data_IF_586153113786
#
_entry.id   IF_586153113786
#
_cell.length_a   1.000
_cell.length_b   1.000
_cell.length_c   1.000
_cell.angle_alpha   90.00
_cell.angle_beta   90.00
_cell.angle_gamma   90.00
#
_symmetry.space_group_name_H-M   'P 1'
#
loop_
_entity.id
_entity.type
_entity.pdbx_description
1 polymer ?
#
# COMPACT_ATOMS: atom_id res chain seq x y z
N UNK A 1 -20.10 6.73 -13.03
CA UNK A 1 -18.86 6.46 -13.46
C UNK A 1 -18.45 5.44 -13.25
N UNK A 2 -17.89 4.43 -14.39
CA UNK A 2 -17.78 3.30 -14.21
C UNK A 2 -16.47 2.63 -13.46
N UNK A 3 -16.95 1.72 -12.51
CA UNK A 3 -16.19 0.90 -11.76
C UNK A 3 -15.13 0.06 -12.70
N UNK A 4 -13.79 -0.31 -12.06
CA UNK A 4 -12.88 -1.09 -13.25
C UNK A 4 -13.54 -2.70 -12.76
N UNK A 5 -14.70 -2.78 -12.44
CA UNK A 5 -14.92 -3.96 -12.09
C UNK A 5 -16.24 -4.10 -13.56
N UNK A 6 -16.65 -3.39 -13.55
CA UNK A 6 -17.74 -2.83 -14.60
C UNK A 6 -17.17 -2.88 -15.88
N UNK A 7 -15.55 -2.07 -16.49
CA UNK A 7 -14.44 -2.70 -17.25
C UNK A 7 -14.31 -4.10 -17.77
N UNK A 8 -14.07 -4.70 -16.49
CA UNK A 8 -13.73 -6.17 -16.59
C UNK A 8 -14.92 -7.07 -16.90
N UNK A 9 -16.21 -6.46 -16.84
CA UNK A 9 -17.38 -7.42 -17.20
C UNK A 9 -17.38 -7.21 -18.86
N UNK A 10 -17.18 -6.47 -19.35
CA UNK A 10 -17.38 -6.14 -21.21
C UNK A 10 -16.05 -6.50 -21.63
N UNK A 11 -16.40 -7.26 -23.11
CA UNK A 11 -15.32 -7.34 -23.84
C UNK A 11 -14.95 -5.76 -24.33
N UNK A 12 -15.36 -5.31 -24.70
CA UNK A 12 -14.81 -3.64 -24.77
C UNK A 12 -13.76 -3.41 -24.05
N UNK A 13 -14.51 -3.47 -22.50
CA UNK A 13 -13.39 -2.61 -21.21
C UNK A 13 -12.35 -3.85 -20.98
N UNK A 14 -12.74 -5.35 -21.43
CA UNK A 14 -11.40 -6.17 -21.43
C UNK A 14 -10.00 -5.51 -22.53
N UNK A 15 -10.25 -5.22 -23.72
CA UNK A 15 -9.83 -4.93 -24.58
C UNK A 15 -9.49 -3.80 -24.48
N UNK A 16 -9.92 -2.48 -24.27
CA UNK A 16 -9.75 -0.89 -23.36
C UNK A 16 -8.66 -1.66 -22.07
N UNK A 17 -8.32 -1.98 -21.45
CA UNK A 17 -7.74 -2.48 -20.57
C UNK A 17 -6.65 -3.39 -20.85
N UNK A 18 -6.72 -4.61 -21.50
CA UNK A 18 -5.25 -4.57 -22.09
C UNK A 18 -4.83 -3.92 -22.90
N UNK A 19 -4.93 -3.32 -24.02
CA UNK A 19 -4.42 -1.96 -24.63
C UNK A 19 -3.67 -1.32 -23.90
N UNK A 20 -4.00 -1.32 -22.70
CA UNK A 20 -3.58 0.07 -21.22
C UNK A 20 -2.74 -0.81 -20.64
N UNK A 21 -2.33 -2.08 -20.73
CA UNK A 21 -1.27 -3.11 -20.22
C UNK A 21 -1.81 -3.84 -18.49
N UNK A 22 -3.29 -4.01 -18.71
CA UNK A 22 -4.00 -4.30 -17.28
C UNK A 22 -4.56 -5.97 -18.01
N UNK A 23 -4.52 -6.42 -17.12
CA UNK A 23 -4.57 -7.88 -18.09
C UNK A 23 -5.11 -8.81 -16.48
N UNK A 24 -6.21 -9.26 -17.11
CA UNK A 24 -7.39 -10.31 -15.68
C UNK A 24 -6.79 -11.63 -16.04
N UNK A 25 -6.19 -12.18 -17.23
CA UNK A 25 -5.57 -13.50 -17.30
C UNK A 25 -3.52 -13.89 -16.81
N UNK A 26 -3.36 -14.49 -15.65
CA UNK A 26 -1.84 -14.91 -15.48
C UNK A 26 -1.18 -15.03 -16.48
N UNK A 27 -1.56 -15.96 -17.28
CA UNK A 27 -0.84 -16.40 -18.63
C UNK A 27 -0.56 -14.85 -19.55
N UNK A 28 -1.21 -14.57 -20.32
CA UNK A 28 -1.01 -13.24 -20.93
C UNK A 28 -0.45 -12.38 -19.91
N UNK A 29 -0.48 -12.23 -18.75
CA UNK A 29 0.36 -11.49 -18.45
C UNK A 29 2.34 -11.63 -18.20
N UNK A 30 2.11 -13.07 -18.07
CA UNK A 30 3.55 -13.40 -18.13
C UNK A 30 3.82 -13.15 -19.24
N UNK A 31 3.14 -13.40 -20.26
CA UNK A 31 3.85 -13.23 -21.76
C UNK A 31 4.27 -11.38 -21.99
N UNK A 32 4.11 -10.78 -21.04
CA UNK A 32 4.24 -9.29 -21.51
C UNK A 32 5.33 -9.01 -20.21
N UNK A 33 5.61 -9.69 -19.25
CA UNK A 33 6.84 -9.65 -18.24
C UNK A 33 7.90 -9.14 -19.01
N UNK A 34 8.38 -7.96 -19.01
CA UNK A 34 9.77 -7.19 -19.43
C UNK A 34 10.98 -7.42 -18.15
N UNK A 35 12.05 -7.88 -19.03
CA UNK A 35 13.40 -7.32 -18.19
C UNK A 35 13.31 -5.90 -16.89
N UNK A 36 13.78 -5.83 -15.36
CA UNK A 36 13.39 -5.06 -14.99
C UNK A 36 14.85 -3.72 -15.43
N UNK A 37 14.55 -2.98 -15.06
CA UNK A 37 16.19 -1.87 -15.96
C UNK A 37 17.11 -1.65 -14.82
N UNK A 38 17.06 -1.84 -13.63
CA UNK A 38 17.66 -1.70 -12.63
C UNK A 38 17.53 -3.06 -11.61
N UNK A 39 18.60 -3.75 -11.16
CA UNK A 39 18.85 -5.18 -10.70
C UNK A 39 19.01 -4.55 -9.13
N UNK A 40 19.31 -3.69 -8.78
CA UNK A 40 19.88 -3.58 -7.37
C UNK A 40 18.69 -3.54 -5.97
N UNK A 41 17.46 -3.44 -6.19
CA UNK A 41 16.66 -4.41 -5.68
C UNK A 41 16.45 -5.44 -5.61
N UNK A 42 16.70 -6.28 -6.62
CA UNK A 42 16.54 -7.72 -6.49
C UNK A 42 18.28 -8.39 -6.07
N UNK A 43 19.11 -7.86 -6.21
CA UNK A 43 20.69 -8.41 -5.64
C UNK A 43 20.22 -8.22 -3.98
N UNK A 44 19.75 -7.03 -3.02
CA UNK A 44 19.15 -6.45 -1.96
C UNK A 44 18.63 -7.99 -1.60
N UNK A 45 17.44 -8.36 -2.32
CA UNK A 45 16.72 -9.71 -2.03
C UNK A 45 17.31 -10.93 -2.00
N UNK A 46 18.89 -11.19 -2.57
CA UNK A 46 19.28 -12.07 -3.05
C UNK A 46 18.90 -12.90 -4.06
N UNK A 47 18.09 -12.07 -5.37
CA UNK A 47 17.75 -12.95 -6.16
C UNK A 47 17.83 -12.50 -7.80
N UNK A 48 19.48 -12.03 -7.29
CA UNK A 48 19.99 -11.31 -8.80
C UNK A 48 19.81 -12.14 -10.25
N UNK A 49 19.56 -11.33 -11.21
CA UNK A 49 18.64 -12.41 -12.47
C UNK A 49 17.74 -12.67 -12.57
N UNK A 50 16.44 -12.70 -11.56
CA UNK A 50 15.43 -13.14 -11.72
C UNK A 50 14.60 -11.78 -12.00
N UNK A 51 12.96 -11.88 -12.34
CA UNK A 51 11.88 -11.11 -12.41
C UNK A 51 11.45 -10.99 -11.50
N UNK A 52 11.29 -9.71 -10.66
CA UNK A 52 10.54 -9.49 -9.69
C UNK A 52 9.28 -9.22 -10.39
N UNK A 53 8.45 -9.53 -9.20
CA UNK A 53 6.64 -9.63 -9.55
C UNK A 53 6.35 -8.89 -8.10
N UNK A 54 5.48 -7.53 -8.52
CA UNK A 54 5.49 -6.49 -7.26
C UNK A 54 3.79 -6.39 -6.65
N UNK A 55 3.14 -6.54 -6.01
CA UNK A 55 2.19 -6.53 -5.24
C UNK A 55 2.18 -5.11 -3.88
N UNK A 56 1.36 -4.48 -3.29
CA UNK A 56 2.09 -3.82 -1.68
C UNK A 56 0.34 -3.21 -1.47
N UNK A 57 0.49 -3.06 0.08
CA UNK A 57 -0.82 -2.67 0.36
C UNK A 57 -0.26 -2.00 1.62
N UNK A 58 -1.01 -1.12 2.80
CA UNK A 58 -0.71 -0.29 3.74
C UNK A 58 -0.63 -1.79 4.58
N UNK A 59 0.13 -1.56 5.88
CA UNK A 59 0.14 -2.67 6.39
C UNK A 59 -0.87 -2.28 7.78
N UNK A 60 -1.99 -2.65 7.52
CA UNK A 60 -2.87 -3.17 8.19
C UNK A 60 -2.76 -3.99 9.36
N UNK A 61 -3.86 -4.00 10.33
CA UNK A 61 -4.30 -5.53 11.19
C UNK A 61 -4.96 -6.80 11.06
N UNK A 62 -6.05 -5.98 10.30
CA UNK A 62 -6.51 -7.04 9.56
C UNK A 62 -6.70 -6.75 8.12
N UNK A 63 -7.63 -7.41 7.21
CA UNK A 63 -7.34 -7.40 5.75
C UNK A 63 -8.69 -7.87 5.17
N UNK A 64 -8.98 -7.11 4.66
CA UNK A 64 -10.06 -8.13 3.39
C UNK A 64 -9.42 -9.03 2.29
N UNK A 65 -10.39 -9.60 1.63
CA UNK A 65 -10.44 -10.38 0.46
C UNK A 65 -9.70 -9.74 -0.65
N UNK A 66 -9.98 -8.45 -1.66
CA UNK A 66 -9.27 -7.89 -2.11
C UNK A 66 -7.85 -8.24 -1.52
N UNK A 67 -7.18 -7.85 -0.48
CA UNK A 67 -6.02 -7.61 -0.34
C UNK A 67 -5.63 -9.48 -0.41
N UNK A 68 -5.81 -10.53 0.11
CA UNK A 68 -5.70 -11.80 -0.13
C UNK A 68 -5.40 -12.44 -1.32
N UNK A 69 -6.42 -11.78 -2.02
CA UNK A 69 -6.73 -12.23 -3.43
C UNK A 69 -5.38 -11.80 -4.32
N UNK A 70 -4.39 -10.44 -4.12
CA UNK A 70 -2.85 -10.30 -4.19
C UNK A 70 -1.95 -11.52 -4.17
N UNK A 71 -2.56 -11.65 -2.60
CA UNK A 71 -1.06 -12.55 -2.09
C UNK A 71 -1.56 -13.59 -2.93
N UNK A 72 -2.62 -14.56 -3.05
CA UNK A 72 -2.57 -15.19 -3.21
C UNK A 72 -2.61 -16.06 -5.43
N UNK A 73 -2.69 -14.27 -5.51
CA UNK A 73 -2.17 -14.33 -7.37
C UNK A 73 -0.98 -14.64 -6.90
N UNK A 74 -0.02 -13.47 -6.25
CA UNK A 74 1.97 -13.96 -6.07
C UNK A 74 2.14 -15.09 -5.68
N UNK A 75 1.14 -16.00 -4.91
CA UNK A 75 1.92 -17.74 -4.52
C UNK A 75 1.84 -18.36 -5.86
N UNK A 76 1.16 -18.00 -7.01
CA UNK A 76 1.16 -18.63 -8.42
C UNK A 76 2.86 -18.51 -9.09
N UNK A 77 2.68 -17.80 -8.24
CA UNK A 77 4.87 -17.36 -9.43
C UNK A 77 5.73 -17.89 -8.34
N UNK A 78 5.55 -18.30 -7.28
CA UNK A 78 6.59 -19.09 -6.44
C UNK A 78 7.41 -19.85 -6.74
N UNK A 79 6.72 -20.83 -7.43
CA UNK A 79 7.66 -21.79 -8.37
C UNK A 79 8.38 -21.98 -9.06
N UNK A 80 8.24 -20.53 -9.74
CA UNK A 80 8.90 -19.95 -11.32
C UNK A 80 10.47 -19.89 -10.79
N UNK A 81 10.94 -20.49 -11.52
CA UNK A 81 12.81 -20.06 -11.50
C UNK A 81 13.20 -18.78 -12.21
N UNK A 82 12.36 -18.23 -12.94
CA UNK A 82 12.37 -17.43 -13.56
C UNK A 82 11.86 -15.79 -12.99
N UNK A 83 11.03 -16.26 -12.15
CA UNK A 83 10.36 -15.38 -11.24
C UNK A 83 10.59 -15.33 -9.93
N UNK A 84 10.10 -13.70 -9.10
CA UNK A 84 11.08 -13.30 -7.56
C UNK A 84 8.96 -12.54 -7.48
N UNK A 85 8.10 -13.14 -6.74
CA UNK A 85 6.93 -12.84 -5.98
C UNK A 85 7.31 -12.44 -4.87
N UNK A 86 7.50 -10.81 -4.32
CA UNK A 86 7.44 -9.55 -3.50
C UNK A 86 5.77 -9.19 -3.13
N UNK A 87 5.90 -8.77 -1.67
CA UNK A 87 4.91 -7.83 -1.23
C UNK A 87 5.33 -6.72 -0.82
N UNK A 88 5.49 -5.52 -1.38
CA UNK A 88 5.69 -4.28 -0.40
C UNK A 88 4.60 -3.76 0.18
N UNK A 89 5.45 -4.01 1.81
CA UNK A 89 4.70 -3.14 2.62
C UNK A 89 4.40 -2.20 3.24
N UNK A 90 3.11 -1.05 2.88
CA UNK A 90 3.54 0.29 3.45
C UNK A 90 3.27 0.97 4.66
N UNK A 91 4.18 1.08 4.97
CA UNK A 91 4.27 1.34 6.91
C UNK A 91 4.28 2.95 7.07
N UNK A 92 4.64 3.42 5.79
CA UNK A 92 4.50 5.05 6.06
C UNK A 92 3.25 5.63 5.57
N UNK A 93 2.42 4.59 5.87
CA UNK A 93 0.71 5.36 5.53
C UNK A 93 0.22 6.01 6.66
N UNK A 94 -0.85 7.14 6.88
CA UNK A 94 -0.88 7.51 8.19
C UNK A 94 -2.32 6.86 8.75
N UNK A 95 -1.75 6.53 10.06
CA UNK A 95 -3.25 6.17 11.51
C UNK A 95 -4.37 6.83 11.21
N UNK A 96 -5.24 6.44 10.66
CA UNK A 96 -6.54 6.62 11.00
C UNK A 96 -7.88 6.11 11.46
N UNK A 97 -9.26 7.15 11.42
CA UNK A 97 -9.80 7.27 12.32
C UNK A 97 -10.75 5.54 11.60
N UNK A 98 -10.74 5.68 10.26
CA UNK A 98 -11.38 5.05 9.55
C UNK A 98 -10.91 3.50 8.75
N UNK A 99 -9.90 2.97 8.41
CA UNK A 99 -8.54 2.66 8.07
C UNK A 99 -7.91 1.20 9.25
N UNK A 100 -7.79 0.33 8.50
CA UNK A 100 -7.74 -1.21 8.90
C UNK A 100 -5.94 -1.26 10.19
N UNK A 101 -5.52 0.22 9.64
CA UNK A 101 -4.00 -0.21 10.33
C UNK A 101 -4.43 -0.34 11.89
N UNK A 102 -5.20 0.33 12.32
CA UNK A 102 -5.96 1.34 13.74
C UNK A 102 -6.76 0.32 14.65
N UNK A 103 -7.27 -0.75 13.41
CA UNK A 103 -8.46 -1.03 14.20
C UNK A 103 -9.01 -2.63 12.79
N UNK A 104 -9.37 -3.74 13.91
CA UNK A 104 -9.95 -4.64 13.32
C UNK A 104 -10.83 -4.36 12.83
N UNK A 105 -11.45 -4.98 11.19
CA UNK A 105 -12.02 -5.12 10.54
C UNK A 105 -13.51 -6.39 11.29
N UNK A 106 -13.11 -6.71 12.37
CA UNK A 106 -13.99 -7.91 12.21
C UNK A 106 -13.51 -7.94 13.94
N UNK A 107 -14.32 -8.15 15.18
CA UNK A 107 -15.97 -7.85 15.02
C UNK A 107 -16.36 -6.40 15.32
N UNK A 108 -17.65 -6.04 14.63
CA UNK A 108 -18.34 -4.61 14.76
C UNK A 108 -19.18 -4.93 15.70
N UNK A 109 -19.06 -4.23 16.76
CA UNK A 109 -20.03 -3.90 17.99
C UNK A 109 -21.46 -2.95 17.07
N UNK A 110 -22.27 -2.99 16.77
CA UNK A 110 -23.27 -1.92 16.59
C UNK A 110 -23.23 -0.79 16.75
N UNK A 111 -23.35 -1.21 18.17
CA UNK A 111 -23.44 0.10 19.48
C UNK A 111 -21.84 1.28 19.70
N UNK A 112 -20.52 0.22 19.47
CA UNK A 112 -19.35 0.60 19.90
C UNK A 112 -18.29 0.78 18.81
N UNK A 113 -19.26 0.43 17.94
CA UNK A 113 -17.89 -0.12 16.69
C UNK A 113 -17.01 -0.94 16.34
N UNK A 114 -15.83 -0.52 15.79
CA UNK A 114 -14.40 -1.29 15.65
C UNK A 114 -13.81 -1.76 16.88
N UNK A 115 -13.17 -2.77 17.02
CA UNK A 115 -11.79 -2.49 17.90
C UNK A 115 -11.05 -1.67 17.76
N UNK A 116 -10.22 -0.94 18.25
CA UNK A 116 -9.37 -0.08 17.77
C UNK A 116 -8.37 -0.43 18.90
N UNK A 117 -7.03 -0.19 18.26
CA UNK A 117 -5.62 -1.08 19.18
C UNK A 117 -4.92 0.53 19.67
N UNK A 118 -5.59 1.41 18.99
CA UNK A 118 -4.53 2.54 19.31
C UNK A 118 -5.56 3.78 19.61
N UNK A 119 -5.27 4.55 20.39
CA UNK A 119 -6.01 5.83 20.81
C UNK A 119 -6.63 6.70 19.82
N UNK A 120 -7.63 7.47 20.01
CA UNK A 120 -8.57 7.96 18.96
C UNK A 120 -7.72 8.97 18.53
N UNK A 121 -6.83 9.62 19.36
CA UNK A 121 -6.10 11.02 18.95
C UNK A 121 -5.08 10.56 18.04
N UNK A 122 -4.69 9.66 17.95
CA UNK A 122 -3.61 9.20 16.93
C UNK A 122 -3.89 9.36 15.78
N UNK A 123 -4.23 10.09 14.93
CA UNK A 123 -4.79 10.37 13.62
C UNK A 123 -3.11 11.42 12.55
N UNK A 124 -3.45 11.26 11.87
CA UNK A 124 -2.48 11.68 10.62
C UNK A 124 -1.20 11.36 10.91
N UNK A 125 -0.62 10.31 11.73
CA UNK A 125 1.14 9.61 11.83
C UNK A 125 1.35 8.85 10.85
N UNK A 126 2.06 8.42 10.74
CA UNK A 126 2.52 6.81 10.10
C UNK A 126 2.95 6.11 10.78
N UNK A 127 2.56 4.88 10.18
CA UNK A 127 2.40 3.62 11.42
C UNK A 127 3.79 2.91 12.12
N UNK A 128 4.54 3.34 11.29
CA UNK A 128 6.08 3.69 11.63
C UNK A 128 6.39 4.32 13.20
N UNK A 129 5.42 5.29 13.20
CA UNK A 129 6.14 6.56 14.35
C UNK A 129 5.22 5.99 15.06
N UNK A 130 4.05 5.41 15.81
CA UNK A 130 2.76 5.09 16.51
C UNK A 130 3.50 4.28 17.57
N UNK A 131 3.85 4.60 18.88
CA UNK A 131 4.08 3.72 19.59
C UNK A 131 2.55 2.86 20.28
N UNK A 132 2.26 1.89 20.04
CA UNK A 132 1.50 1.12 21.05
C UNK A 132 1.84 1.41 22.88
N UNK A 133 0.44 1.34 23.23
CA UNK A 133 0.15 1.56 24.27
C UNK A 133 -0.33 -0.55 25.00
N UNK A 134 0.79 -0.69 25.48
CA UNK A 134 0.83 -2.34 26.19
C UNK A 134 -0.65 -2.65 26.41
N UNK A 135 -1.55 -1.73 27.47
CA UNK A 135 -2.45 -1.76 28.30
C UNK A 135 -3.97 -1.12 27.18
N UNK A 136 -4.02 -0.73 26.59
CA UNK A 136 -4.81 -0.30 25.44
C UNK A 136 -4.69 -1.45 24.97
N UNK A 137 -3.84 -2.11 24.04
CA UNK A 137 -3.93 -3.15 23.36
C UNK A 137 -4.40 -4.80 23.62
N UNK A 138 -3.73 -4.31 25.49
CA UNK A 138 -4.87 -5.37 25.94
C UNK A 138 -5.55 -5.74 26.26
N UNK A 139 -6.27 -4.21 26.37
CA UNK A 139 -7.55 -4.34 26.45
C UNK A 139 -8.64 -4.18 25.10
N UNK A 140 -8.18 -3.95 23.76
CA UNK A 140 -8.66 -4.15 22.53
C UNK A 140 -8.61 -5.80 22.27
N UNK A 141 -7.66 -6.31 22.73
CA UNK A 141 -7.49 -8.12 22.60
C UNK A 141 -8.31 -8.50 24.02
N UNK A 142 -9.03 -8.39 25.13
CA UNK A 142 -9.63 -8.85 25.94
C UNK A 142 -11.03 -8.51 24.97
N UNK A 143 -11.62 -7.32 24.47
CA UNK A 143 -12.37 -7.12 23.46
C UNK A 143 -13.03 -8.06 22.83
N UNK A 144 -11.70 -8.05 21.81
CA UNK A 144 -11.69 -9.32 20.78
C UNK A 144 -12.40 -10.81 21.68
N UNK A 145 -11.64 -11.36 22.79
CA UNK A 145 -12.18 -12.28 23.29
C UNK A 145 -13.62 -12.31 23.80
N UNK A 146 -14.15 -11.57 24.44
CA UNK A 146 -15.55 -11.19 24.80
C UNK A 146 -16.46 -11.36 23.76
N UNK A 147 -15.95 -10.63 22.21
CA UNK A 147 -16.25 -10.62 21.38
C UNK A 147 -16.65 -11.92 20.86
N UNK A 148 -15.74 -12.91 20.58
CA UNK A 148 -15.35 -14.10 19.98
C UNK A 148 -16.67 -15.57 21.20
N UNK A 149 -16.41 -15.10 22.34
CA UNK A 149 -16.93 -16.28 23.20
C UNK A 149 -18.68 -15.89 23.26
N UNK A 150 -18.82 -14.26 23.07
CA UNK A 150 -20.33 -14.50 22.89
C UNK A 150 -21.17 -14.19 21.84
N UNK A 151 -20.16 -14.25 20.67
CA UNK A 151 -21.23 -14.71 19.41
C UNK A 151 -21.37 -15.94 19.22
N UNK A 152 -22.72 -16.61 18.91
CA UNK A 152 -22.82 -17.52 18.29
C UNK A 152 -22.50 -18.30 17.25
N UNK A 153 -22.15 -17.66 16.15
CA UNK A 153 -21.00 -17.43 15.22
C UNK A 153 -19.78 -17.77 14.85
N UNK A 154 -18.72 -17.96 16.31
CA UNK A 154 -17.65 -18.67 16.31
C UNK A 154 -17.73 -20.14 16.57
N UNK A 155 -17.42 -20.71 15.49
CA UNK A 155 -17.37 -22.56 15.96
C UNK A 155 -16.23 -23.02 17.56
N UNK A 156 -16.62 -23.95 17.68
CA UNK A 156 -15.66 -24.61 19.16
C UNK A 156 -14.35 -24.11 18.25
N UNK A 157 -13.73 -25.18 17.46
CA UNK A 157 -12.73 -25.12 17.07
C UNK A 157 -11.48 -23.65 17.05
N UNK A 158 -12.44 -22.86 16.83
CA UNK A 158 -12.07 -21.07 16.93
C UNK A 158 -11.72 -20.63 18.65
N UNK A 159 -11.52 -21.28 19.83
CA UNK A 159 -11.41 -20.75 21.11
C UNK A 159 -9.94 -21.16 21.13
N UNK A 160 -9.65 -22.71 20.59
CA UNK A 160 -7.79 -23.18 20.39
C UNK A 160 -7.55 -21.96 19.49
N UNK A 161 -7.59 -21.65 18.15
CA UNK A 161 -7.04 -20.59 17.61
C UNK A 161 -6.62 -19.35 17.89
N UNK A 162 -7.68 -18.89 18.87
CA UNK A 162 -8.32 -17.28 19.57
C UNK A 162 -6.78 -17.82 20.96
N UNK A 163 -6.48 -18.71 21.71
CA UNK A 163 -5.39 -18.66 22.25
C UNK A 163 -4.23 -18.77 21.50
N UNK A 164 -4.04 -19.75 20.71
CA UNK A 164 -2.68 -19.23 19.99
C UNK A 164 -2.51 -17.84 19.55
N UNK A 165 -3.44 -16.87 18.61
CA UNK A 165 -3.63 -15.69 18.50
C UNK A 165 -3.20 -14.81 19.36
N UNK A 166 -3.71 -14.92 20.95
CA UNK A 166 -3.70 -14.57 22.24
C UNK A 166 -1.92 -14.54 22.47
N UNK A 167 -1.77 -15.60 22.56
CA UNK A 167 -0.48 -15.96 23.44
C UNK A 167 0.83 -14.80 22.41
N UNK A 168 0.46 -15.26 20.92
CA UNK A 168 1.24 -14.22 20.31
C UNK A 168 0.78 -12.54 20.22
N UNK A 169 -0.14 -12.38 20.25
CA UNK A 169 -0.55 -10.84 21.03
C UNK A 169 0.09 -10.29 22.07
N UNK A 170 0.39 -11.59 23.16
CA UNK A 170 0.81 -10.65 24.66
C UNK A 170 2.40 -11.25 24.14
N UNK A 171 3.04 -11.61 23.37
CA UNK A 171 4.57 -12.14 22.93
C UNK A 171 4.65 -10.23 22.27
N UNK A 172 4.53 -10.33 21.43
CA UNK A 172 4.31 -8.74 20.58
C UNK A 172 3.72 -7.54 20.88
N UNK A 173 3.16 -7.28 21.95
CA UNK A 173 2.62 -6.58 22.21
C UNK A 173 3.11 -5.07 22.80
N UNK A 174 4.81 -5.22 22.82
CA UNK A 174 5.28 -3.99 22.89
C UNK A 174 6.19 -3.46 21.97
N UNK A 175 6.39 -2.40 21.18
CA UNK A 175 6.26 -1.47 20.05
C UNK A 175 6.08 -0.66 19.57
N UNK A 176 6.23 -0.58 17.82
CA UNK A 176 6.12 0.25 16.92
C UNK A 176 4.84 -0.61 16.62
N UNK A 177 4.01 0.35 16.36
CA UNK A 177 2.57 0.11 15.43
C UNK A 177 2.41 -0.57 13.99
N UNK A 178 3.57 -0.24 12.91
CA UNK A 178 4.07 -1.15 11.62
C UNK A 178 4.50 -2.30 12.17
N UNK A 179 5.53 -2.71 12.82
CA UNK A 179 6.48 -3.61 13.46
C UNK A 179 4.98 -4.79 13.82
N UNK A 180 4.25 -4.68 14.71
CA UNK A 180 3.28 -5.06 15.32
C UNK A 180 2.32 -5.67 14.34
N UNK A 181 2.14 -5.10 13.42
CA UNK A 181 0.94 -4.98 12.25
C UNK A 181 1.65 -5.91 11.21
N UNK A 182 2.55 -6.09 11.08
CA UNK A 182 3.77 -6.64 10.24
C UNK A 182 3.92 -7.98 10.94
N UNK A 183 4.20 -8.22 11.94
CA UNK A 183 4.10 -9.49 12.39
C UNK A 183 2.41 -10.49 13.05
N UNK A 184 1.89 -9.64 12.73
CA UNK A 184 0.71 -10.17 13.05
C UNK A 184 0.00 -10.28 12.04
N UNK A 185 0.08 -9.81 10.56
CA UNK A 185 -0.12 -10.35 9.05
C UNK A 185 0.92 -11.61 8.87
N UNK A 186 2.12 -11.66 9.13
CA UNK A 186 3.22 -12.81 8.93
C UNK A 186 2.48 -14.12 9.58
N UNK A 187 2.20 -13.91 10.78
CA UNK A 187 1.52 -14.53 11.62
C UNK A 187 0.02 -15.51 11.13
N UNK A 188 -0.90 -14.89 11.02
CA UNK A 188 -2.02 -14.67 10.33
C UNK A 188 -2.11 -15.13 8.69
N UNK A 189 -1.16 -14.76 7.63
CA UNK A 189 -0.66 -15.44 6.47
C UNK A 189 -0.49 -17.09 6.41
N UNK A 190 0.44 -17.10 7.21
CA UNK A 190 1.50 -18.38 7.35
C UNK A 190 0.50 -19.61 7.72
N UNK A 191 -0.93 -18.85 9.52
CA UNK A 191 -1.39 -20.21 9.58
C UNK A 191 -2.75 -20.42 9.06
N UNK A 192 -3.75 -19.41 8.34
CA UNK A 192 -4.43 -19.37 7.38
C UNK A 192 -4.13 -19.93 5.92
N UNK A 193 -3.09 -19.16 5.41
CA UNK A 193 -2.89 -19.35 3.75
C UNK A 193 -1.83 -20.54 3.45
N UNK A 194 -1.16 -20.67 4.42
CA UNK A 194 -0.01 -21.71 4.50
C UNK A 194 1.17 -21.00 3.79
N UNK A 195 0.93 -19.56 3.38
CA UNK A 195 1.89 -18.89 2.79
C UNK A 195 2.23 -17.54 3.10
N UNK A 196 3.78 -16.87 2.91
CA UNK A 196 3.55 -15.34 3.14
C UNK A 196 4.18 -15.10 2.00
N UNK A 197 4.47 -14.11 1.37
CA UNK A 197 5.26 -13.89 0.20
C UNK A 197 6.47 -12.87 0.63
N UNK A 198 7.84 -13.12 0.52
CA UNK A 198 8.68 -12.43 0.52
C UNK A 198 8.44 -10.76 0.31
N UNK A 199 9.09 -10.16 1.67
CA UNK A 199 8.27 -8.67 1.97
C UNK A 199 9.73 -7.82 1.72
N UNK A 200 8.89 -6.46 1.43
CA UNK A 200 9.93 -5.27 0.97
C UNK A 200 8.78 -4.30 1.96
N UNK A 201 9.78 -3.93 2.77
CA UNK A 201 9.53 -2.37 3.98
C UNK A 201 9.36 -1.21 2.96
N UNK A 202 8.24 -0.45 2.82
CA UNK A 202 8.83 0.81 2.68
C UNK A 202 9.79 1.81 3.11
N UNK A 203 9.69 1.88 3.95
CA UNK A 203 10.55 2.72 4.88
C UNK A 203 11.55 2.38 4.91
N UNK A 204 12.06 0.78 4.86
CA UNK A 204 13.19 0.65 4.84
C UNK A 204 13.83 0.67 3.03
N UNK A 205 13.59 0.19 2.26
CA UNK A 205 13.69 0.92 1.03
C UNK A 205 14.16 2.28 1.15
N UNK A 206 12.93 3.10 1.19
CA UNK A 206 13.48 4.90 1.94
C UNK A 206 14.60 5.02 2.14
N UNK A 207 14.89 4.40 3.79
CA UNK A 207 16.08 4.44 4.53
C UNK A 207 17.56 4.08 4.35
N UNK A 208 17.11 2.91 2.92
CA UNK A 208 18.49 2.20 2.08
C UNK A 208 18.67 3.31 0.76
N UNK A 209 17.89 4.41 0.60
CA UNK A 209 17.59 5.42 -0.61
C UNK A 209 17.80 4.58 -1.95
N UNK A 210 17.02 3.36 -2.26
CA UNK A 210 16.35 2.24 -2.98
C UNK A 210 15.39 3.14 -3.97
N UNK A 211 15.03 4.06 -3.51
CA UNK A 211 13.95 5.17 -4.67
C UNK A 211 14.28 6.36 -4.78
N UNK A 212 15.55 6.96 -3.89
CA UNK A 212 15.62 8.74 -4.21
C UNK A 212 16.07 9.02 -5.18
N UNK A 213 16.79 8.59 -5.96
CA UNK A 213 16.85 8.81 -7.94
C UNK A 213 15.63 8.76 -8.48
N UNK A 214 14.87 7.86 -8.15
CA UNK A 214 13.69 8.14 -9.15
C UNK A 214 12.82 9.34 -8.47
N UNK A 215 12.46 9.61 -7.39
CA UNK A 215 11.94 10.61 -6.85
C UNK A 215 12.80 11.91 -7.02
N UNK A 216 13.73 11.79 -7.36
CA UNK A 216 14.95 12.98 -7.89
C UNK A 216 14.31 13.25 -9.67
N UNK A 217 14.10 12.30 -9.90
CA UNK A 217 13.61 12.08 -11.38
C UNK A 217 12.32 12.83 -11.79
N UNK A 218 11.19 12.64 -10.80
CA UNK A 218 9.95 12.91 -10.74
C UNK A 218 10.33 14.33 -10.56
N UNK A 219 11.07 15.09 -9.37
CA UNK A 219 10.81 16.34 -9.22
C UNK A 219 11.40 17.29 -10.03
N UNK A 220 12.95 16.94 -10.78
CA UNK A 220 13.19 17.95 -11.59
C UNK A 220 12.22 17.87 -12.76
N UNK A 221 11.06 17.08 -13.43
CA UNK A 221 9.91 17.27 -14.71
C UNK A 221 8.47 17.47 -13.61
N UNK A 222 8.71 18.23 -12.73
CA UNK A 222 7.31 18.04 -11.66
C UNK A 222 6.16 19.08 -12.52
N UNK A 223 6.18 20.09 -13.27
CA UNK A 223 5.66 20.64 -13.99
C UNK A 223 4.66 20.09 -14.85
N UNK A 224 5.30 19.19 -16.02
CA UNK A 224 4.90 17.89 -16.71
C UNK A 224 4.55 16.65 -16.14
N UNK A 225 5.19 16.46 -15.00
CA UNK A 225 3.77 15.10 -13.89
C UNK A 225 2.78 15.51 -13.94
N UNK A 226 2.79 16.84 -12.96
CA UNK A 226 1.33 17.39 -12.91
C UNK A 226 0.42 17.65 -13.88
N UNK A 227 0.63 18.68 -15.18
CA UNK A 227 0.12 18.58 -15.86
C UNK A 227 -0.23 16.80 -16.89
N UNK A 228 0.19 15.96 -16.91
CA UNK A 228 0.14 14.82 -17.76
C UNK A 228 -0.82 14.15 -16.62
N UNK A 229 -0.32 14.12 -15.27
CA UNK A 229 -1.07 13.43 -14.45
C UNK A 229 -2.76 13.58 -13.98
N UNK A 230 -2.89 15.11 -14.23
CA UNK A 230 -4.13 15.94 -14.46
C UNK A 230 -4.81 15.51 -15.33
N UNK A 231 -4.05 15.61 -16.41
CA UNK A 231 -4.93 15.46 -17.74
C UNK A 231 -5.44 13.96 -18.22
N UNK A 232 -3.99 13.09 -17.91
CA UNK A 232 -4.91 11.32 -17.50
C UNK A 232 -5.71 11.27 -16.72
N UNK A 233 -6.30 12.00 -15.33
CA UNK A 233 -7.49 12.19 -14.52
C UNK A 233 -8.75 12.38 -15.38
N UNK A 234 -8.73 13.42 -15.84
CA UNK A 234 -9.74 14.24 -16.92
C UNK A 234 -10.37 13.49 -17.79
N UNK A 235 -9.24 13.08 -18.64
CA UNK A 235 -9.52 11.75 -20.04
C UNK A 235 -10.17 10.64 -19.27
N UNK A 236 -9.72 9.62 -18.30
CA UNK A 236 -10.52 9.10 -17.26
C UNK A 236 -11.49 9.51 -17.16
N UNK A 237 -12.02 10.63 -16.35
CA UNK A 237 -13.66 11.41 -15.93
C UNK A 237 -14.10 11.08 -17.39
N UNK A 238 -13.74 12.11 -18.34
CA UNK A 238 -14.84 12.16 -19.65
C UNK A 238 -15.13 10.97 -20.36
N UNK A 239 -14.18 9.54 -20.09
CA UNK A 239 -14.53 8.09 -20.21
C UNK A 239 -15.63 7.36 -19.38
N UNK A 240 -16.02 8.37 -18.32
CA UNK A 240 -16.90 7.98 -17.20
C UNK A 240 -16.40 7.17 -16.36
N UNK A 241 -15.26 7.09 -16.20
CA UNK A 241 -14.76 6.25 -15.34
C UNK A 241 -13.91 6.89 -14.28
N UNK A 242 -13.50 6.30 -13.05
CA UNK A 242 -13.18 6.65 -11.74
C UNK A 242 -12.02 6.51 -11.71
N UNK A 243 -10.96 7.58 -11.61
CA UNK A 243 -9.71 7.16 -11.72
C UNK A 243 -9.20 6.78 -10.54
N UNK A 244 -10.24 7.01 -9.41
CA UNK A 244 -9.54 6.70 -7.56
C UNK A 244 -8.64 8.03 -7.30
N UNK A 245 -8.23 8.74 -7.73
CA UNK A 245 -7.45 9.81 -8.03
C UNK A 245 -7.86 11.30 -7.83
N UNK A 246 -7.50 12.06 -6.81
CA UNK A 246 -7.65 13.42 -7.45
C UNK A 246 -6.84 14.64 -8.27
N UNK A 247 -7.11 15.41 -8.98
CA UNK A 247 -6.27 16.34 -9.86
C UNK A 247 -5.19 16.77 -8.88
N UNK A 248 -3.81 17.39 -9.17
CA UNK A 248 -2.82 18.19 -8.22
C UNK A 248 -3.16 19.46 -8.16
N UNK A 249 -2.58 20.07 -7.57
CA UNK A 249 -2.55 22.09 -7.47
C UNK A 249 -0.78 21.59 -8.06
N UNK A 250 -0.87 23.16 -8.19
CA UNK A 250 0.46 24.01 -8.70
C UNK A 250 1.94 23.28 -8.31
N UNK A 251 1.29 23.55 -6.84
CA UNK A 251 2.43 23.28 -5.66
C UNK A 251 2.55 22.27 -5.26
N UNK A 252 1.86 20.90 -6.17
CA UNK A 252 2.01 19.73 -5.34
C UNK A 252 3.48 19.42 -5.37
N UNK A 253 4.10 18.73 -4.21
CA UNK A 253 5.42 17.47 -4.35
C UNK A 253 4.43 16.40 -4.00
N UNK A 254 4.85 15.28 -4.91
CA UNK A 254 4.91 14.12 -4.47
C UNK A 254 4.89 13.42 -3.09
N UNK A 255 5.68 14.25 -2.09
CA UNK A 255 6.31 13.69 -0.64
C UNK A 255 5.31 14.33 0.62
N UNK A 256 5.51 13.64 1.49
CA UNK A 256 5.13 13.80 2.32
C UNK A 256 6.21 14.03 3.60
N UNK A 257 6.48 14.72 4.86
CA UNK A 257 7.33 14.14 6.14
C UNK A 257 6.69 14.44 7.33
N UNK A 258 7.16 13.49 8.00
CA UNK A 258 6.24 13.50 9.14
C UNK A 258 7.34 14.57 10.44
N UNK A 259 6.59 15.36 10.85
CA UNK A 259 6.81 16.02 11.77
C UNK A 259 7.94 15.90 12.97
N UNK A 260 9.08 16.28 13.28
CA UNK A 260 9.81 15.75 14.36
C UNK A 260 9.08 15.75 15.85
N UNK A 261 8.19 16.76 15.85
CA UNK A 261 7.71 17.44 17.28
C UNK A 261 6.49 16.10 17.50
N UNK A 262 5.70 16.02 16.92
CA UNK A 262 4.38 15.16 17.14
C UNK A 262 3.94 14.18 16.18
N UNK A 263 5.39 14.22 15.12
CA UNK A 263 4.53 13.01 14.34
C UNK A 263 3.76 13.00 13.17
N UNK A 264 3.02 14.07 12.74
CA UNK A 264 2.16 14.25 11.92
C UNK A 264 3.11 14.37 10.22
N UNK A 265 2.06 13.39 9.79
CA UNK A 265 2.51 13.43 8.63
C UNK A 265 1.96 14.66 7.66
N UNK A 266 2.49 15.56 7.16
CA UNK A 266 2.40 16.65 6.25
C UNK A 266 2.73 16.46 5.10
N UNK A 267 2.27 17.07 4.24
CA UNK A 267 2.11 17.52 2.62
C UNK A 267 3.03 18.13 2.23
N UNK A 268 4.64 17.94 1.91
CA UNK A 268 5.24 18.81 1.07
C UNK A 268 4.78 19.89 0.22
N UNK A 269 4.72 20.94 0.18
CA UNK A 269 4.56 21.81 -1.09
C UNK A 269 5.92 22.47 -1.84
N UNK A 270 5.95 22.50 -3.15
CA UNK A 270 7.12 22.95 -3.94
C UNK A 270 6.44 24.14 -3.99
N UNK A 271 7.75 25.24 -3.51
CA UNK A 271 7.87 26.57 -3.57
C UNK A 271 8.73 27.18 -4.67
N UNK A 272 8.73 28.13 -5.10
CA UNK A 272 10.39 28.73 -5.92
C UNK A 272 10.49 30.35 -5.84
N UNK A 273 11.40 30.66 -4.80
CA UNK A 273 11.87 32.00 -4.32
C UNK A 273 12.96 32.39 -5.25
N UNK A 274 13.25 33.47 -5.83
CA UNK A 274 14.55 33.94 -6.20
C UNK A 274 15.00 33.02 -7.25
N UNK A 275 14.48 31.96 -7.89
CA UNK A 275 14.86 30.92 -8.69
C UNK A 275 15.48 29.37 -7.76
N UNK A 276 15.12 30.09 -6.59
CA UNK A 276 15.79 28.59 -5.81
C UNK A 276 14.51 27.84 -5.39
N UNK A 277 14.31 26.67 -5.29
CA UNK A 277 13.10 25.95 -5.59
C UNK A 277 13.27 25.10 -3.78
N UNK A 278 11.86 24.81 -3.15
CA UNK A 278 12.45 24.39 -1.94
C UNK A 278 10.95 23.54 -1.90
N UNK A 279 11.48 22.70 -0.77
CA UNK A 279 9.93 21.65 -0.38
C UNK A 279 9.45 22.32 0.89
N UNK A 280 8.41 22.92 0.90
CA UNK A 280 7.82 23.15 2.63
C UNK A 280 6.81 22.38 3.16
N UNK A 281 6.54 22.63 4.75
CA UNK A 281 5.54 22.42 5.11
C UNK A 281 5.34 23.17 6.52
N UNK A 282 4.05 23.02 6.89
CA UNK A 282 3.90 23.46 8.13
C UNK A 282 2.77 22.89 9.16
N UNK A 283 3.67 22.94 10.42
CA UNK A 283 2.36 21.77 11.81
C UNK A 283 1.87 22.33 12.07
N UNK A 284 0.78 21.80 12.64
CA UNK A 284 0.30 22.45 13.61
C UNK A 284 0.58 22.74 15.09
N UNK A 285 1.68 22.25 15.23
CA UNK A 285 2.49 22.27 16.81
C UNK A 285 3.11 23.97 16.26
N UNK A 286 3.36 24.19 15.23
CA UNK A 286 4.01 25.69 14.95
C UNK A 286 5.46 25.80 14.21
N UNK A 287 5.93 24.33 14.39
CA UNK A 287 7.03 24.41 13.21
C UNK A 287 6.40 24.19 11.99
N UNK A 288 8.05 24.95 11.34
CA UNK A 288 7.70 24.78 9.74
C UNK A 288 9.06 24.42 9.24
N UNK A 289 8.86 23.52 8.05
CA UNK A 289 10.07 22.88 7.04
C UNK A 289 10.16 23.11 6.34
N UNK A 290 11.17 23.79 5.70
CA UNK A 290 11.84 23.59 4.91
C UNK A 290 13.15 22.99 3.84
N UNK A 291 13.05 23.17 2.56
CA UNK A 291 14.25 21.93 2.57
C UNK A 291 14.65 22.60 1.25
N UNK A 292 15.86 22.81 0.71
CA UNK A 292 16.28 23.54 0.08
C UNK A 292 16.74 21.98 -1.55
N UNK A 293 15.64 22.12 -2.45
CA UNK A 293 15.86 21.24 -3.35
C UNK A 293 16.91 21.17 -4.61
N UNK A 294 17.75 23.28 -4.25
CA UNK A 294 18.30 23.14 -5.53
C UNK A 294 17.84 24.33 -6.43
N UNK A 295 18.70 24.56 -7.56
CA UNK A 295 17.92 25.73 -8.90
C UNK A 295 17.93 24.83 -10.20
N UNK A 296 18.63 24.45 -10.81
CA UNK A 296 18.46 23.92 -12.13
C UNK A 296 18.48 22.52 -12.21
N UNK A 297 19.32 21.52 -11.03
CA UNK A 297 18.67 20.13 -10.93
C UNK A 297 18.45 20.03 -9.71
N UNK A 298 16.65 19.79 -9.14
CA UNK A 298 16.48 19.45 -7.86
C UNK A 298 16.69 17.97 -7.63
N UNK A 299 16.95 18.10 -6.06
CA UNK A 299 17.43 16.68 -5.44
C UNK A 299 16.47 17.01 -4.13
N UNK A 300 16.07 15.66 -3.51
CA UNK A 300 15.27 15.79 -2.28
C UNK A 300 16.45 15.27 -1.24
N UNK A 301 17.83 15.53 -1.12
CA UNK A 301 19.09 14.67 -0.50
C UNK A 301 18.78 15.17 0.87
N UNK A 302 18.43 16.74 1.34
CA UNK A 302 18.18 17.38 2.52
C UNK A 302 16.64 16.78 3.30
N UNK A 303 15.78 16.37 2.64
CA UNK A 303 14.60 15.62 3.17
C UNK A 303 14.94 14.09 2.97
N UNK A 304 15.94 13.63 2.11
CA UNK A 304 15.99 12.00 2.54
C UNK A 304 17.14 11.96 3.77
N UNK A 305 17.64 12.94 4.18
CA UNK A 305 18.78 12.55 5.20
C UNK A 305 17.81 12.71 6.29
N UNK A 306 17.00 13.14 6.72
CA UNK A 306 15.65 13.17 7.70
C UNK A 306 15.47 11.83 8.34
N UNK A 307 15.38 10.96 7.17
CA UNK A 307 14.63 9.69 7.18
C UNK A 307 12.86 9.71 7.68
N UNK A 308 12.60 10.85 7.57
CA UNK A 308 11.21 11.39 7.78
C UNK A 308 10.19 11.52 6.73
N UNK A 309 10.28 11.04 5.54
CA UNK A 309 9.67 11.02 4.68
C UNK A 309 8.81 10.00 4.13
N UNK A 310 7.92 10.51 3.18
CA UNK A 310 7.00 9.63 2.75
C UNK A 310 7.13 9.80 1.29
N UNK A 311 6.67 9.04 0.17
CA UNK A 311 6.18 9.06 -0.93
C UNK A 311 4.64 8.63 -1.07
N UNK A 312 3.73 9.44 -1.71
CA UNK A 312 2.63 9.50 -2.10
C UNK A 312 2.11 8.71 -3.20
N UNK A 313 0.84 8.59 -4.05
CA UNK A 313 0.19 7.67 -4.81
C UNK A 313 1.15 7.63 -5.90
N UNK A 314 2.49 8.36 -6.09
CA UNK A 314 3.42 8.01 -7.53
C UNK A 314 4.00 7.03 -6.73
N UNK A 315 4.23 6.59 -5.96
CA UNK A 315 4.86 5.12 -5.22
C UNK A 315 5.43 3.98 -6.41
N UNK A 316 4.77 3.55 -7.07
CA UNK A 316 4.78 2.81 -7.89
C UNK A 316 5.03 3.07 -9.31
N UNK A 317 5.47 4.66 -9.61
CA UNK A 317 6.55 4.60 -10.47
C UNK A 317 7.85 4.90 -9.91
N UNK A 318 7.95 5.09 -8.51
CA UNK A 318 9.49 4.55 -7.84
C UNK A 318 9.89 2.99 -7.99
N UNK A 319 8.90 2.32 -8.10
CA UNK A 319 8.91 1.07 -8.56
C UNK A 319 9.22 0.57 -9.95
N UNK A 320 8.92 1.21 -10.94
CA UNK A 320 8.56 0.79 -11.89
C UNK A 320 10.27 0.05 -12.84
N UNK A 321 11.24 0.58 -12.47
CA UNK A 321 12.62 -0.11 -13.51
C UNK A 321 12.88 -1.37 -12.43
N UNK A 322 12.34 -1.24 -11.41
CA UNK A 322 13.27 -2.35 -10.37
C UNK A 322 11.99 -3.51 -10.53
N UNK A 323 10.84 -3.70 -10.76
CA UNK A 323 10.17 -5.15 -11.57
C UNK A 323 9.71 -5.31 -12.47
N UNK A 324 9.10 -6.46 -13.08
CA UNK A 324 8.96 -6.91 -14.23
C UNK A 324 7.46 -6.38 -14.22
N UNK A 325 6.60 -6.75 -13.35
CA UNK A 325 5.15 -6.32 -13.25
C UNK A 325 4.31 -6.46 -12.33
N UNK A 326 3.49 -5.86 -12.24
CA UNK A 326 2.23 -5.70 -10.78
C UNK A 326 1.12 -6.14 -10.89
N UNK A 327 1.47 -6.88 -9.65
CA UNK A 327 -0.41 -7.29 -9.15
C UNK A 327 -1.12 -6.49 -8.24
N UNK A 328 -2.06 -5.71 -8.75
CA UNK A 328 -3.10 -4.98 -8.29
C UNK A 328 -4.14 -5.11 -8.18
N UNK A 329 -4.68 -4.56 -7.33
CA UNK A 329 -6.25 -4.47 -6.74
C UNK A 329 -6.87 -3.78 -7.71
N UNK A 330 -8.29 -4.26 -7.67
CA UNK A 330 -9.26 -3.33 -8.59
C UNK A 330 -9.11 -1.80 -8.81
N UNK A 331 -8.87 -1.20 -7.01
CA UNK A 331 -9.23 0.51 -7.20
C UNK A 331 -7.30 1.02 -6.99
N UNK A 332 -6.57 -0.12 -7.20
CA UNK A 332 -5.29 0.48 -7.76
C UNK A 332 -4.78 0.45 -9.33
N UNK A 333 -5.51 -0.74 -9.58
CA UNK A 333 -5.00 -0.41 -10.99
C UNK A 333 -5.55 0.94 -11.99
N UNK A 334 -6.86 1.45 -11.46
CA UNK A 334 -6.65 2.56 -12.33
C UNK A 334 -6.11 3.82 -11.58
N UNK A 335 -5.76 4.11 -10.85
CA UNK A 335 -5.02 4.69 -10.55
C UNK A 335 -3.21 4.12 -11.16
N UNK A 336 -2.60 3.17 -11.49
CA UNK A 336 -1.65 2.77 -11.92
C UNK A 336 -1.80 3.10 -13.18
N UNK A 337 -3.09 2.91 -14.32
CA UNK A 337 -2.77 3.55 -15.22
C UNK A 337 -2.43 5.15 -15.63
N UNK A 338 -2.89 6.16 -14.95
CA UNK A 338 -2.82 7.70 -14.56
C UNK A 338 -0.80 7.55 -14.82
N UNK A 339 -0.46 6.63 -13.67
CA UNK A 339 0.87 6.65 -13.39
C UNK A 339 2.04 6.19 -14.85
N UNK A 340 1.26 5.15 -15.36
CA UNK A 340 1.85 4.95 -16.73
C UNK A 340 2.04 6.10 -17.31
N UNK A 341 0.68 6.78 -17.47
CA UNK A 341 0.94 8.00 -18.47
C UNK A 341 2.07 8.98 -18.34
N UNK A 342 2.22 8.97 -17.00
CA UNK A 342 2.98 9.75 -16.36
C UNK A 342 4.91 9.40 -16.63
N UNK A 343 5.10 8.13 -16.26
CA UNK A 343 6.13 7.35 -17.21
C UNK A 343 6.49 7.36 -18.65
N UNK A 344 5.47 7.10 -19.28
CA UNK A 344 5.98 7.16 -20.49
C UNK A 344 5.67 8.61 -21.23
N UNK A 345 4.82 9.29 -21.21
CA UNK A 345 4.82 10.42 -21.57
C UNK A 345 5.59 12.03 -21.08
N UNK A 346 6.24 11.73 -19.86
CA UNK A 346 7.33 12.74 -19.01
C UNK A 346 8.59 11.70 -18.95
N UNK A 347 8.76 11.12 -18.74
CA UNK A 347 9.91 10.47 -18.51
C UNK A 347 10.03 9.19 -19.34
N UNK A 348 9.91 8.76 -20.53
CA UNK A 348 10.46 8.16 -21.90
C UNK A 348 10.41 6.97 -21.18
N UNK A 349 10.07 6.19 -19.95
CA UNK A 349 10.25 5.14 -19.41
C UNK A 349 8.91 4.29 -20.62
N UNK A 350 9.51 2.98 -20.15
CA UNK A 350 8.50 1.95 -20.49
C UNK A 350 8.00 1.55 -19.07
N UNK A 351 6.41 1.01 -19.55
CA UNK A 351 5.89 0.68 -18.24
C UNK A 351 5.69 -0.71 -18.34
N UNK A 352 5.23 -1.60 -17.11
CA UNK A 352 5.15 -2.27 -16.49
C UNK A 352 3.79 -2.87 -16.98
N UNK A 353 3.22 -4.33 -17.26
CA UNK A 353 2.35 -4.89 -17.05
C UNK A 353 1.64 -5.10 -16.00
N UNK A 354 0.25 -4.68 -15.79
CA UNK A 354 -0.64 -5.03 -14.40
C UNK A 354 -1.51 -5.77 -14.75
N UNK A 355 -1.28 -7.17 -13.63
CA UNK A 355 -2.48 -7.86 -13.39
C UNK A 355 -3.47 -7.49 -12.60
N UNK A 356 -4.58 -7.44 -12.59
CA UNK A 356 -5.71 -7.64 -12.02
C UNK A 356 -6.18 -9.48 -11.74
N UNK A 357 -6.04 -9.57 -10.27
CA UNK A 357 -6.82 -10.86 -9.88
C UNK A 357 -8.05 -10.89 -10.22
N UNK A 358 -8.76 -11.97 -10.62
CA UNK A 358 -10.27 -11.99 -10.48
C UNK A 358 -10.95 -12.22 -9.36
N UNK A 359 -11.62 -11.53 -8.61
CA UNK A 359 -12.03 -12.10 -7.04
C UNK A 359 -12.08 -13.39 -7.04
N UNK A 360 -11.77 -14.26 -6.25
CA UNK A 360 -12.06 -15.03 -5.35
C UNK A 360 -13.02 -15.44 -5.45
N UNK A 361 -14.16 -15.72 -6.15
CA UNK A 361 -15.12 -16.44 -6.22
C UNK A 361 -16.15 -15.91 -5.61
N UNK A 362 -15.94 -14.92 -4.42
CA UNK A 362 -17.26 -14.53 -3.62
C UNK A 362 -17.64 -12.78 -4.51
N UNK A 363 -18.20 -13.01 -5.32
CA UNK A 363 -19.31 -12.18 -5.81
C UNK A 363 -19.79 -11.25 -4.75
N UNK A 364 -19.93 -10.36 -4.07
CA UNK A 364 -20.22 -9.84 -2.97
C UNK A 364 -20.41 -10.99 -1.91
N UNK A 365 -19.99 -10.32 -0.72
CA UNK A 365 -20.46 -11.30 0.41
C UNK A 365 -21.80 -10.72 0.94
N UNK A 366 -22.43 -12.40 0.78
CA UNK A 366 -23.67 -12.64 1.42
C UNK A 366 -23.39 -11.02 2.65
N UNK A 367 -24.79 -10.51 2.89
CA UNK A 367 -24.65 -9.12 4.07
C UNK A 367 -24.26 -9.94 5.54
N UNK A 368 -24.56 -11.28 5.45
CA UNK A 368 -24.10 -11.88 6.72
C UNK A 368 -22.15 -11.88 6.84
N UNK A 369 -21.33 -12.04 5.90
CA UNK A 369 -20.29 -12.73 5.16
C UNK A 369 -19.26 -11.26 5.95
N UNK A 370 -18.48 -11.90 7.04
CA UNK A 370 -17.79 -10.81 7.24
C UNK A 370 -16.19 -11.01 6.23
N UNK A 371 -16.09 -10.08 5.67
CA UNK A 371 -14.68 -9.88 5.38
C UNK A 371 -13.31 -8.86 5.37
N UNK A 372 -12.87 -9.73 6.28
CA UNK A 372 -11.47 -10.24 7.46
C UNK A 372 -11.13 -11.28 7.25
N UNK A 373 -9.71 -11.20 7.39
CA UNK A 373 -8.72 -12.19 7.18
C UNK A 373 -8.74 -12.73 8.59
N UNK A 374 -8.20 -12.25 9.68
CA UNK A 374 -9.03 -12.47 11.17
C UNK A 374 -10.23 -13.47 11.19
N UNK A 375 -11.46 -13.12 10.91
CA UNK A 375 -12.90 -14.06 11.02
C UNK A 375 -12.33 -15.10 10.29
N UNK A 376 -11.92 -15.40 9.28
CA UNK A 376 -11.29 -16.71 8.23
C UNK A 376 -10.36 -17.40 9.20
N UNK A 377 -9.18 -16.55 9.61
CA UNK A 377 -8.63 -17.38 9.93
C UNK A 377 -9.06 -18.35 11.78
N UNK A 378 -10.05 -17.66 12.24
CA UNK A 378 -10.79 -18.07 13.65
C UNK A 378 -12.06 -19.15 13.65
N UNK A 379 -12.46 -18.78 11.76
CA UNK A 379 -13.65 -19.64 11.84
C UNK A 379 -13.63 -20.89 10.43
N UNK A 380 -12.44 -20.57 9.56
CA UNK A 380 -12.09 -22.04 8.97
C UNK A 380 -11.71 -23.18 9.50
N UNK A 381 -11.66 -24.09 8.99
CA UNK A 381 -10.82 -25.29 9.17
C UNK A 381 -10.10 -24.98 8.00
N UNK A 382 -8.58 -24.99 8.68
CA UNK A 382 -7.46 -25.31 8.00
C UNK A 382 -7.47 -26.64 7.60
#
# INVERSE_FOLDING_TARGET
MQSLADLMGSSEGQQWLASKGVFTSTPQFREKLKAPERSDLAINLGMDGKKLICSGQQLYIDYHQSVLSKILTLREFKDDPDLFPFFLWVDTDRSGSDNLITKFAWPVDSKKGPIRITPSGMKDIESRFVHLDPVQLRGAIDKLATHLLQSNVVRKSAKSKYQELRKFFDRESAGILSDFNYQVTYFLLNKYLGYSPESVILSEAINRGLITEEVNLIVNHLDEVIKVFNASVQSMQELGIDPQVEIRDQDYLPLFYSCNVDNLRLRLKHVVENGDHFATCTCRCGENYRFNLGQNTLSIAEIAETQRWSPDVLMPAFFNDYVSGYVAGKSSALYLLIINDVLQQVLGKTTVPILVPESLGRSNPAPDQVDSLLYDYLNNEV
#
